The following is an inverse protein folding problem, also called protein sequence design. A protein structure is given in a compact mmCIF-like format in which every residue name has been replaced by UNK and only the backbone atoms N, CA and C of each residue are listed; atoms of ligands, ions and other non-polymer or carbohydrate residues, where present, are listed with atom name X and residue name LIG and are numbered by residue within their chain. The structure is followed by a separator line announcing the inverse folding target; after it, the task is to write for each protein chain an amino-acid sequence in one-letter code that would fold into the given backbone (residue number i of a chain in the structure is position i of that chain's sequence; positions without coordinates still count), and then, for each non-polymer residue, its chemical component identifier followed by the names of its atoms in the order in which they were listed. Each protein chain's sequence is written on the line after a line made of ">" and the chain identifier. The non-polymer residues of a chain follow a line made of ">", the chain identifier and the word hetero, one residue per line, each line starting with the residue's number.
data_IF_538224590576
#
_entry.id   IF_538224590576
#
_cell.length_a   1.000
_cell.length_b   1.000
_cell.length_c   1.000
_cell.angle_alpha   90.00
_cell.angle_beta   90.00
_cell.angle_gamma   90.00
#
_symmetry.space_group_name_H-M   'P 1'
#
loop_
_entity.id
_entity.type
_entity.pdbx_description
1 polymer ?
#
# COMPACT_ATOMS: atom_id res chain seq x y z
N UNK A 1 -14.02 -0.42 -33.89
CA UNK A 1 -13.13 -1.83 -33.09
C UNK A 1 -12.26 -0.78 -31.99
N UNK A 2 -12.33 -0.97 -30.42
CA UNK A 2 -11.98 0.01 -29.57
C UNK A 2 -10.38 -0.79 -29.41
N UNK A 3 -9.56 -0.35 -29.87
CA UNK A 3 -8.19 -1.02 -30.03
C UNK A 3 -7.72 -0.38 -28.07
N UNK A 4 -7.25 -1.30 -27.54
CA UNK A 4 -7.08 -1.42 -26.14
C UNK A 4 -5.14 -1.90 -26.26
N UNK A 5 -4.46 -1.33 -25.37
CA UNK A 5 -2.87 -1.06 -25.44
C UNK A 5 -2.49 -1.28 -23.94
N UNK A 6 -1.80 -2.20 -23.29
CA UNK A 6 -1.63 -2.43 -22.40
C UNK A 6 0.06 -2.36 -22.48
N UNK A 7 1.15 -1.01 -21.87
CA UNK A 7 2.28 -0.93 -21.73
C UNK A 7 2.68 -1.16 -20.46
N UNK A 8 4.00 -1.51 -20.07
CA UNK A 8 4.54 -2.24 -18.74
C UNK A 8 5.86 -1.93 -18.72
N UNK A 9 6.21 -1.34 -17.71
CA UNK A 9 7.60 -0.84 -17.65
C UNK A 9 8.34 -1.01 -16.14
N UNK A 10 9.40 -1.95 -15.86
CA UNK A 10 10.57 -1.83 -15.19
C UNK A 10 10.87 -1.25 -15.16
N UNK A 11 11.16 -0.43 -14.24
CA UNK A 11 12.64 0.32 -13.89
C UNK A 11 13.69 0.23 -13.02
N UNK A 12 15.08 0.31 -13.80
CA UNK A 12 15.75 -0.16 -13.55
C UNK A 12 16.29 0.67 -11.84
N UNK A 13 15.98 0.34 -10.71
CA UNK A 13 16.55 1.20 -9.55
C UNK A 13 17.20 0.36 -8.43
N UNK A 14 17.91 -0.73 -8.96
CA UNK A 14 18.44 -1.63 -7.93
C UNK A 14 17.97 -2.48 -7.36
N UNK A 15 18.05 -2.85 -5.77
CA UNK A 15 17.74 -3.54 -4.92
C UNK A 15 16.45 -3.14 -4.79
N UNK A 16 14.92 -3.71 -4.82
CA UNK A 16 13.70 -2.96 -4.67
C UNK A 16 12.98 -3.37 -6.09
N UNK A 17 11.85 -2.73 -5.99
CA UNK A 17 10.61 -2.93 -6.97
C UNK A 17 10.06 -1.57 -7.48
N UNK A 18 10.19 -1.10 -8.66
CA UNK A 18 9.29 0.26 -9.00
C UNK A 18 8.94 -0.41 -10.85
N UNK A 19 8.02 -0.51 -10.89
CA UNK A 19 7.24 -0.97 -12.07
C UNK A 19 6.46 0.33 -12.47
N UNK A 20 5.54 0.50 -13.39
CA UNK A 20 4.79 1.32 -14.06
C UNK A 20 3.48 0.62 -15.09
N UNK A 21 2.57 1.01 -15.31
CA UNK A 21 1.81 0.37 -16.32
C UNK A 21 1.05 1.46 -17.12
N UNK A 22 0.26 1.62 -18.53
CA UNK A 22 -0.55 2.38 -18.96
C UNK A 22 -1.35 1.14 -19.49
N UNK A 23 -2.33 1.21 -19.34
CA UNK A 23 -4.09 0.63 -19.96
C UNK A 23 -4.40 2.24 -20.68
N UNK A 24 -4.08 2.16 -22.17
CA UNK A 24 -5.16 2.94 -22.84
C UNK A 24 -5.71 2.56 -24.12
N UNK A 25 -6.81 3.09 -23.82
CA UNK A 25 -7.99 2.94 -24.82
C UNK A 25 -7.82 4.00 -26.08
N UNK A 26 -8.90 4.48 -26.73
CA UNK A 26 -9.08 5.46 -27.78
C UNK A 26 -9.70 6.54 -26.49
N UNK A 27 -10.24 6.47 -25.49
CA UNK A 27 -10.40 7.38 -24.87
C UNK A 27 -9.73 7.91 -23.65
N UNK A 28 -9.02 6.94 -22.88
CA UNK A 28 -8.59 7.03 -21.78
C UNK A 28 -7.21 6.00 -21.47
N UNK A 29 -6.21 6.90 -21.04
CA UNK A 29 -5.66 6.12 -20.58
C UNK A 29 -5.63 5.76 -18.72
N UNK A 30 -5.68 4.66 -18.34
CA UNK A 30 -5.39 4.04 -16.68
C UNK A 30 -4.32 3.73 -16.79
N UNK A 31 -3.33 4.93 -15.63
CA UNK A 31 -2.25 5.01 -15.08
C UNK A 31 -1.74 4.17 -13.89
N UNK A 32 -0.99 3.40 -13.43
CA UNK A 32 -1.09 2.72 -12.37
C UNK A 32 0.96 2.62 -12.17
N UNK A 33 1.19 2.28 -10.96
CA UNK A 33 2.22 2.02 -10.07
C UNK A 33 2.00 1.00 -9.34
N UNK A 34 3.53 -0.26 -9.16
CA UNK A 34 3.62 -1.34 -8.27
C UNK A 34 4.90 -1.27 -7.79
N UNK A 35 5.02 -1.12 -6.78
CA UNK A 35 6.01 -0.64 -5.28
C UNK A 35 6.71 1.05 -6.02
N UNK A 36 7.57 1.21 -5.41
CA UNK A 36 7.90 2.56 -5.63
C UNK A 36 9.15 2.91 -4.49
N UNK A 37 10.18 1.54 -4.28
CA UNK A 37 11.61 1.64 -3.60
C UNK A 37 12.93 1.14 -3.94
N UNK A 38 13.74 1.65 -3.23
CA UNK A 38 14.96 0.88 -3.79
C UNK A 38 16.11 0.76 -2.31
N UNK A 39 17.03 0.20 -1.94
CA UNK A 39 17.39 -0.30 -0.60
C UNK A 39 19.33 0.66 -0.75
N UNK A 40 19.76 0.76 -2.05
CA UNK A 40 21.08 0.83 -2.36
C UNK A 40 20.98 2.54 -2.31
N UNK A 41 21.80 3.97 -2.19
CA UNK A 41 21.95 4.87 -2.25
C UNK A 41 21.81 5.24 -3.85
N UNK A 42 22.71 4.86 -4.25
CA UNK A 42 22.67 5.24 -6.15
C UNK A 42 21.12 4.46 -6.92
N UNK A 43 20.36 3.98 -5.72
CA UNK A 43 19.37 3.00 -6.75
C UNK A 43 18.45 4.10 -6.34
N UNK A 44 18.20 4.50 -5.13
CA UNK A 44 17.36 5.67 -4.34
C UNK A 44 17.42 7.01 -5.90
N UNK A 45 18.62 7.48 -5.90
CA UNK A 45 18.66 8.55 -6.86
C UNK A 45 18.41 7.83 -7.99
N UNK A 46 18.43 6.48 -8.67
CA UNK A 46 17.68 6.78 -9.91
C UNK A 46 16.39 6.05 -9.70
N UNK A 47 15.81 5.92 -8.33
CA UNK A 47 14.24 5.70 -8.37
C UNK A 47 13.79 7.46 -8.23
N UNK A 48 14.38 8.43 -7.93
CA UNK A 48 14.18 10.07 -8.05
C UNK A 48 13.72 10.21 -9.26
N UNK A 49 15.32 9.90 -9.97
CA UNK A 49 15.05 10.41 -11.41
C UNK A 49 13.76 9.67 -12.50
N UNK A 50 13.89 8.49 -12.05
CA UNK A 50 12.43 7.85 -12.63
C UNK A 50 11.78 8.39 -12.10
N UNK A 51 11.06 8.52 -11.46
CA UNK A 51 9.73 9.36 -11.11
C UNK A 51 9.81 10.35 -11.11
N UNK A 52 10.57 11.53 -11.25
CA UNK A 52 10.68 12.97 -12.31
C UNK A 52 10.41 12.43 -13.45
N UNK A 53 10.94 11.78 -14.51
CA UNK A 53 10.35 11.24 -15.44
C UNK A 53 9.30 10.52 -15.73
N UNK A 54 8.28 9.87 -14.97
CA UNK A 54 7.76 9.35 -15.31
C UNK A 54 5.99 9.79 -15.51
N UNK A 55 6.02 9.40 -16.68
CA UNK A 55 4.43 9.46 -17.56
C UNK A 55 4.91 10.85 -17.99
N UNK A 56 6.03 11.26 -18.53
CA UNK A 56 6.82 12.50 -18.76
C UNK A 56 6.30 12.91 -20.03
N UNK A 57 5.26 12.13 -21.25
CA UNK A 57 5.90 11.81 -22.21
C UNK A 57 4.55 12.94 -23.14
N UNK A 58 3.16 13.05 -22.39
CA UNK A 58 2.35 13.71 -22.76
C UNK A 58 2.02 14.87 -21.69
N UNK A 59 1.07 15.87 -22.88
CA UNK A 59 0.97 17.25 -22.22
C UNK A 59 -0.52 16.68 -21.23
N UNK A 60 -0.49 15.73 -20.96
CA UNK A 60 -1.36 15.04 -19.79
C UNK A 60 -1.03 15.44 -18.47
N UNK A 61 -2.44 15.46 -17.42
CA UNK A 61 -2.52 15.77 -16.29
C UNK A 61 -1.60 14.83 -15.03
N UNK A 62 -0.35 14.90 -15.01
CA UNK A 62 0.04 14.04 -13.73
C UNK A 62 -0.53 12.82 -12.51
N UNK A 63 -1.52 12.34 -13.28
CA UNK A 63 -2.49 11.60 -12.37
C UNK A 63 -1.92 9.93 -12.19
N UNK A 64 -2.13 9.69 -11.62
CA UNK A 64 -1.82 7.66 -11.31
C UNK A 64 -2.83 7.86 -11.02
N UNK A 65 -3.54 6.62 -11.66
CA UNK A 65 -4.69 6.11 -10.63
C UNK A 65 -5.00 5.12 -9.69
N UNK A 66 -4.23 4.49 -9.61
CA UNK A 66 -3.64 3.67 -8.94
C UNK A 66 -2.08 2.86 -8.63
N UNK A 67 -1.92 3.66 -6.96
CA UNK A 67 -0.88 3.15 -6.96
C UNK A 67 -0.98 1.91 -5.78
N UNK A 68 -0.28 0.40 -5.94
CA UNK A 68 -0.50 -0.72 -5.33
C UNK A 68 0.81 -0.99 -4.23
N UNK A 69 1.15 -0.71 -3.55
CA UNK A 69 2.24 -1.18 -2.54
C UNK A 69 2.20 -2.51 -2.06
N UNK A 70 2.96 -3.32 -2.37
CA UNK A 70 2.74 -5.37 -2.15
C UNK A 70 3.44 -5.60 -1.18
N UNK A 71 4.25 -4.58 0.15
CA UNK A 71 4.54 -5.03 1.54
C UNK A 71 5.26 -3.52 2.00
N UNK A 72 5.66 -3.63 2.81
CA UNK A 72 5.51 -2.52 4.00
C UNK A 72 7.22 -2.40 4.31
N UNK A 73 8.57 -3.15 3.27
CA UNK A 73 9.72 -3.09 3.38
C UNK A 73 9.77 -1.32 2.28
N UNK A 74 11.29 -1.40 3.12
CA UNK A 74 11.84 0.07 2.41
C UNK A 74 11.95 0.83 1.91
N UNK A 75 12.63 -0.95 1.09
CA UNK A 75 12.76 -0.58 -0.27
C UNK A 75 12.28 -0.88 -1.29
N UNK A 76 10.50 -0.93 -0.84
CA UNK A 76 9.70 -0.96 -1.91
C UNK A 76 8.65 0.48 -1.36
N UNK A 77 8.74 0.66 -0.33
CA UNK A 77 7.58 2.06 -0.19
C UNK A 77 8.85 3.72 0.32
N UNK A 78 10.05 3.27 -0.09
CA UNK A 78 10.44 5.00 0.09
C UNK A 78 10.40 5.79 -1.06
N UNK A 79 9.98 5.32 -2.15
CA UNK A 79 9.54 6.21 -3.12
C UNK A 79 8.12 6.56 -3.19
N UNK A 80 7.28 6.21 -2.06
CA UNK A 80 5.79 7.05 -1.70
C UNK A 80 5.84 8.27 -2.00
N UNK A 81 6.35 9.14 -0.84
CA UNK A 81 6.56 10.82 -0.61
C UNK A 81 6.80 11.01 -2.16
N UNK A 82 7.89 10.88 -2.77
CA UNK A 82 7.80 11.27 -4.05
C UNK A 82 7.00 11.14 -4.75
N UNK A 83 6.69 10.11 -5.19
CA UNK A 83 5.38 9.83 -6.01
C UNK A 83 3.57 10.76 -5.73
N UNK A 84 3.64 10.31 -4.14
CA UNK A 84 2.49 11.49 -3.62
C UNK A 84 2.28 12.91 -3.54
N UNK A 85 3.63 13.20 -3.68
CA UNK A 85 3.64 14.74 -3.83
C UNK A 85 3.94 15.22 -5.47
N UNK A 86 4.53 14.48 -5.97
CA UNK A 86 4.14 15.21 -7.82
C UNK A 86 3.26 14.12 -8.16
N UNK A 87 2.15 13.77 -8.51
CA UNK A 87 0.86 13.02 -8.96
C UNK A 87 -0.02 12.84 -7.96
N UNK A 88 -1.10 13.47 -8.81
CA UNK A 88 -2.39 13.22 -8.07
C UNK A 88 -2.77 11.92 -8.08
N UNK A 89 -2.62 10.99 -7.39
CA UNK A 89 -2.84 9.88 -6.95
C UNK A 89 -4.39 9.78 -6.30
N UNK A 90 -4.91 8.70 -7.29
CA UNK A 90 -6.47 8.87 -7.14
C UNK A 90 -7.15 7.34 -6.37
N UNK A 91 -6.12 6.35 -6.20
CA UNK A 91 -6.59 5.17 -5.41
C UNK A 91 -4.82 4.90 -4.63
N UNK A 92 -4.91 3.71 -3.62
CA UNK A 92 -3.91 3.57 -3.45
C UNK A 92 -4.05 2.57 -2.55
N UNK A 93 -3.81 1.17 -3.00
CA UNK A 93 -4.08 -0.44 -2.52
C UNK A 93 -2.47 -0.83 -1.62
N UNK A 94 -3.33 -1.46 -0.08
CA UNK A 94 -2.02 -1.62 0.40
C UNK A 94 -2.60 -2.99 0.91
N UNK A 95 -1.45 -3.96 1.28
CA UNK A 95 -1.86 -5.38 2.47
C UNK A 95 -1.91 -4.78 3.96
N UNK A 96 -3.42 -5.22 3.86
CA UNK A 96 -3.37 -5.37 5.24
C UNK A 96 -2.39 -5.45 6.45
N UNK A 97 -2.13 -4.61 7.42
CA UNK A 97 -1.19 -5.47 8.20
C UNK A 97 -1.26 -4.68 9.48
N UNK A 98 -1.97 -5.52 10.59
CA UNK A 98 -1.93 -5.21 11.85
C UNK A 98 -0.80 -4.42 12.34
N UNK A 99 -1.14 -3.06 13.06
CA UNK A 99 -0.06 -1.90 13.63
C UNK A 99 1.15 -2.66 14.93
N UNK A 100 1.11 -3.70 15.58
CA UNK A 100 2.25 -4.53 16.13
C UNK A 100 2.91 -5.09 14.94
N UNK A 101 2.62 -5.72 13.54
CA UNK A 101 3.43 -6.26 12.85
C UNK A 101 4.14 -5.17 11.98
N UNK A 102 3.01 -3.86 11.86
CA UNK A 102 4.17 -2.50 11.10
C UNK A 102 5.26 -2.45 12.12
N UNK A 103 5.08 -1.91 13.66
CA UNK A 103 6.24 -1.98 14.12
C UNK A 103 7.20 -2.57 14.27
N UNK A 104 6.62 -4.10 14.46
CA UNK A 104 7.97 -5.64 13.94
C UNK A 104 8.71 -5.13 13.03
N UNK A 105 8.03 -4.54 11.58
CA UNK A 105 8.80 -4.34 10.20
C UNK A 105 9.51 -3.07 10.21
N UNK A 106 9.31 -2.39 11.30
CA UNK A 106 9.81 -0.86 11.04
C UNK A 106 11.24 -1.08 12.18
N UNK A 107 11.45 -2.00 13.16
CA UNK A 107 12.20 -1.96 14.28
C UNK A 107 13.32 -3.32 13.45
N UNK A 108 12.74 -4.25 12.87
CA UNK A 108 13.45 -5.14 11.82
C UNK A 108 14.71 -4.73 10.46
N UNK A 109 13.60 -3.49 10.19
CA UNK A 109 14.62 -2.88 9.24
C UNK A 109 15.39 -1.48 9.54
N UNK A 110 14.88 -1.20 10.48
CA UNK A 110 16.10 0.06 11.48
C UNK A 110 15.12 0.81 11.43
N UNK A 111 13.79 1.46 11.16
CA UNK A 111 13.72 2.73 11.20
C UNK A 111 13.74 3.42 12.03
N UNK A 112 14.33 5.01 12.09
CA UNK A 112 14.21 5.73 13.21
C UNK A 112 12.98 6.19 14.00
N UNK A 113 12.55 6.07 15.08
CA UNK A 113 11.43 6.14 15.41
C UNK A 113 11.19 7.96 16.03
N UNK A 114 11.95 8.85 15.77
CA UNK A 114 12.30 10.29 15.80
C UNK A 114 11.84 10.57 14.46
N UNK A 115 11.84 10.12 13.46
CA UNK A 115 12.07 10.25 11.77
C UNK A 115 10.39 10.41 11.85
N UNK A 116 9.90 11.64 10.40
CA UNK A 116 8.75 11.15 10.30
C UNK A 116 8.31 9.87 9.06
N UNK A 117 9.63 9.24 8.72
CA UNK A 117 9.02 7.90 7.86
C UNK A 117 8.47 7.22 8.81
N UNK A 118 8.96 7.23 10.10
CA UNK A 118 7.80 5.33 11.08
C UNK A 118 6.39 6.73 11.00
N UNK A 119 6.09 7.17 10.48
CA UNK A 119 4.66 7.60 10.76
C UNK A 119 3.52 6.75 9.34
N UNK A 120 4.75 6.53 8.71
CA UNK A 120 4.13 5.35 7.58
C UNK A 120 3.54 4.50 8.09
N UNK A 121 4.42 3.83 9.12
CA UNK A 121 4.45 2.19 9.70
C UNK A 121 3.10 2.59 10.73
N UNK A 122 3.25 3.43 11.94
CA UNK A 122 1.99 3.66 12.77
C UNK A 122 0.69 4.08 12.12
N UNK A 123 0.28 4.71 11.23
CA UNK A 123 -0.81 4.97 10.23
C UNK A 123 -0.66 5.09 8.78
N UNK A 124 -0.21 4.92 7.96
CA UNK A 124 -0.28 4.84 6.74
C UNK A 124 -1.30 5.98 5.84
N UNK A 125 -2.97 5.16 6.19
CA UNK A 125 -3.50 6.41 5.91
C UNK A 125 -3.65 7.91 6.66
N UNK A 126 -2.97 8.32 7.56
CA UNK A 126 -2.79 9.46 8.05
C UNK A 126 -1.20 9.69 7.06
N UNK A 127 -0.18 9.52 7.45
CA UNK A 127 1.28 9.82 6.37
C UNK A 127 0.40 9.65 5.18
N UNK A 128 -0.24 9.28 4.07
CA UNK A 128 -1.07 9.46 2.91
C UNK A 128 -1.36 10.48 2.79
N UNK A 129 -2.53 10.66 3.51
CA UNK A 129 -3.21 11.60 3.41
C UNK A 129 -2.62 13.61 3.71
N UNK A 130 -1.68 13.30 4.25
CA UNK A 130 -1.02 14.72 4.86
C UNK A 130 -0.17 14.80 3.84
N UNK A 131 0.51 13.94 3.07
CA UNK A 131 1.35 14.43 1.93
C UNK A 131 1.15 14.40 0.68
N UNK A 132 -0.24 13.51 0.56
CA UNK A 132 -0.81 13.39 -1.05
C UNK A 132 -1.12 14.64 -1.17
N UNK A 133 -0.87 14.91 -2.38
CA UNK A 133 -1.71 16.10 -3.33
C UNK A 133 -2.82 15.99 -3.32
N UNK A 134 -3.74 15.17 -3.81
CA UNK A 134 -5.15 14.39 -3.78
C UNK A 134 -5.93 14.66 -1.89
N UNK A 135 -6.82 15.39 -1.77
CA UNK A 135 -7.33 14.66 -0.26
C UNK A 135 -8.23 14.11 -0.50
N UNK A 136 -8.79 13.62 -1.56
CA UNK A 136 -9.87 12.52 -1.68
C UNK A 136 -9.19 11.45 -2.30
N UNK A 137 -8.19 11.12 -1.77
CA UNK A 137 -7.46 9.80 -2.35
C UNK A 137 -7.91 8.69 -1.46
N UNK A 138 -8.27 7.36 -2.10
CA UNK A 138 -8.80 6.25 -1.68
C UNK A 138 -7.81 5.28 -0.71
N UNK A 139 -7.94 4.97 -0.15
CA UNK A 139 -7.08 4.29 0.29
C UNK A 139 -7.78 2.55 0.70
N UNK A 140 -7.52 2.10 0.29
CA UNK A 140 -8.32 -0.05 0.17
C UNK A 140 -7.21 -0.60 0.72
N UNK A 141 -6.68 -0.90 1.74
CA UNK A 141 -6.40 -2.42 2.80
C UNK A 141 -7.21 -3.56 2.08
N UNK A 142 -5.83 -4.47 1.60
CA UNK A 142 -6.55 -6.00 1.31
C UNK A 142 -5.83 -6.78 2.37
N UNK A 143 -6.84 -7.56 3.18
CA UNK A 143 -6.81 -8.80 4.11
C UNK A 143 -6.53 -9.90 3.48
N UNK A 144 -5.25 -10.00 3.06
CA UNK A 144 -5.09 -11.47 2.10
C UNK A 144 -4.65 -12.54 3.63
N UNK A 145 -4.89 -12.04 4.80
CA UNK A 145 -4.74 -13.45 5.64
C UNK A 145 -6.33 -13.56 5.93
N UNK A 146 -6.80 -14.57 5.45
CA UNK A 146 -8.17 -14.63 5.49
C UNK A 146 -8.64 -15.29 4.31
N UNK A 147 -8.23 -16.81 3.79
CA UNK A 147 -8.85 -17.72 3.12
C UNK A 147 -8.41 -18.51 4.12
N UNK A 148 -9.65 -19.22 5.25
CA UNK A 148 -9.64 -20.30 5.96
C UNK A 148 -9.96 -21.51 4.79
N UNK A 149 -9.14 -22.49 4.07
CA UNK A 149 -9.76 -23.47 3.13
C UNK A 149 -10.40 -24.81 3.39
N UNK A 150 -10.86 -24.29 5.00
CA UNK A 150 -12.03 -25.07 5.33
C UNK A 150 -13.19 -24.55 5.40
N UNK A 151 -13.85 -23.81 4.22
CA UNK A 151 -15.61 -24.35 4.52
C UNK A 151 -16.02 -23.66 2.54
N UNK A 152 -16.80 -24.45 2.75
CA UNK A 152 -17.52 -24.87 1.32
C UNK A 152 -17.61 -23.47 0.44
N UNK A 153 -16.82 -23.96 -1.07
CA UNK A 153 -16.74 -22.61 -2.20
C UNK A 153 -18.34 -22.04 -1.72
N UNK A 154 -18.31 -20.51 -1.31
CA UNK A 154 -18.93 -19.28 -1.72
C UNK A 154 -18.04 -18.44 -2.36
N UNK A 155 -18.33 -17.82 -4.04
CA UNK A 155 -17.94 -17.25 -4.53
C UNK A 155 -17.55 -15.83 -3.44
N UNK A 156 -16.41 -14.77 -4.05
CA UNK A 156 -16.14 -14.18 -3.14
C UNK A 156 -17.01 -12.71 -3.95
N UNK A 157 -18.03 -12.43 -2.39
CA UNK A 157 -18.65 -11.34 -2.99
C UNK A 157 -18.35 -9.76 -2.61
N UNK A 158 -19.19 -8.76 -3.24
CA UNK A 158 -18.47 -7.33 -2.93
C UNK A 158 -19.04 -6.91 -1.70
N UNK A 159 -19.73 -7.49 -1.01
CA UNK A 159 -20.28 -7.31 0.47
C UNK A 159 -19.34 -7.18 1.86
N UNK A 160 -18.76 -5.99 1.39
CA UNK A 160 -18.08 -5.58 2.93
C UNK A 160 -18.40 -5.42 4.18
N UNK A 161 -18.13 -7.13 5.00
CA UNK A 161 -17.99 -7.43 5.63
C UNK A 161 -17.28 -7.28 6.56
N UNK A 162 -17.94 -5.75 7.63
CA UNK A 162 -17.24 -4.77 7.87
C UNK A 162 -16.92 -5.34 9.67
N UNK A 163 -16.23 -5.87 9.79
CA UNK A 163 -15.60 -6.60 11.06
C UNK A 163 -14.72 -5.69 11.68
N UNK A 164 -14.69 -4.68 12.52
CA UNK A 164 -13.52 -3.64 12.78
C UNK A 164 -12.20 -4.61 13.54
N UNK A 165 -11.08 -4.28 12.51
CA UNK A 165 -9.77 -5.47 13.41
C UNK A 165 -9.63 -4.31 15.34
N UNK A 166 -9.09 -5.48 15.88
CA UNK A 166 -8.57 -4.95 17.27
C UNK A 166 -8.79 -3.69 17.61
N UNK A 167 -9.27 -3.55 18.41
CA UNK A 167 -9.37 -1.99 19.26
C UNK A 167 -8.74 -0.78 19.18
N UNK A 168 -8.02 -0.61 18.72
CA UNK A 168 -6.62 0.14 18.61
C UNK A 168 -6.80 0.50 16.65
N UNK A 169 -7.23 0.02 15.88
CA UNK A 169 -7.07 0.93 14.66
C UNK A 169 -8.36 1.40 13.97
N UNK A 170 -9.59 1.83 15.01
CA UNK A 170 -10.27 2.57 14.68
C UNK A 170 -9.64 3.91 13.35
N UNK A 171 -8.67 4.72 13.72
CA UNK A 171 -8.73 5.78 12.97
C UNK A 171 -7.61 5.60 12.03
N UNK A 172 -7.57 4.37 11.96
CA UNK A 172 -7.00 4.11 10.03
C UNK A 172 -8.08 4.22 8.86
N UNK A 173 -9.52 3.67 9.48
CA UNK A 173 -10.59 4.10 8.60
C UNK A 173 -11.72 5.18 9.12
N UNK A 174 -11.18 6.11 9.57
CA UNK A 174 -12.05 7.18 10.28
C UNK A 174 -12.48 8.29 8.71
N UNK A 175 -12.67 8.15 7.79
CA UNK A 175 -12.58 8.04 6.22
C UNK A 175 -13.53 7.47 5.26
N UNK A 176 -14.42 8.07 4.64
CA UNK A 176 -15.01 7.26 3.67
C UNK A 176 -14.95 7.02 2.41
N UNK A 177 -13.53 7.40 2.49
CA UNK A 177 -12.44 6.89 1.15
C UNK A 177 -11.21 6.10 1.24
N UNK A 178 -12.10 5.15 2.80
CA UNK A 178 -11.15 3.95 3.22
C UNK A 178 -11.69 2.90 3.41
N UNK A 179 -11.14 1.78 2.90
CA UNK A 179 -11.74 0.50 2.74
C UNK A 179 -11.02 -0.53 3.31
N UNK A 180 -11.65 -1.96 3.91
CA UNK A 180 -10.63 -2.65 4.33
C UNK A 180 -11.33 -4.35 3.22
N UNK A 181 -10.97 -4.67 2.51
CA UNK A 181 -11.14 -5.89 1.84
C UNK A 181 -10.97 -7.09 2.63
N UNK A 182 -11.70 -7.93 2.89
CA UNK A 182 -11.40 -9.70 3.29
C UNK A 182 -11.52 -10.79 2.12
N UNK A 183 -11.03 -10.29 1.01
CA UNK A 183 -11.58 -11.15 -0.14
C UNK A 183 -10.58 -12.01 -1.07
N UNK A 184 -9.71 -12.39 0.36
CA UNK A 184 -7.97 -12.90 -0.18
C UNK A 184 -7.14 -12.56 -1.23
N UNK A 185 -7.04 -11.35 -1.50
CA UNK A 185 -6.05 -10.68 -2.05
C UNK A 185 -6.68 -10.18 -3.66
N UNK A 186 -8.24 -10.73 -3.88
CA UNK A 186 -9.07 -10.14 -5.52
C UNK A 186 -9.72 -8.73 -4.59
N UNK A 187 -9.57 -7.81 -5.79
CA UNK A 187 -10.38 -6.98 -6.23
C UNK A 187 -11.05 -7.03 -6.88
N UNK A 188 -12.61 -7.01 -7.31
CA UNK A 188 -13.70 -6.95 -7.98
C UNK A 188 -14.24 -5.56 -8.00
N UNK A 189 -13.90 -5.07 -9.20
CA UNK A 189 -14.43 -3.71 -9.57
C UNK A 189 -15.41 -3.55 -10.52
N UNK A 190 -16.76 -3.57 -9.85
CA UNK A 190 -18.04 -3.31 -10.86
C UNK A 190 -18.50 -4.67 -11.90
N UNK A 191 -18.02 -6.04 -11.15
CA UNK A 191 -18.44 -7.20 -11.49
C UNK A 191 -18.03 -7.58 -12.35
N UNK A 192 -16.82 -7.05 -12.97
CA UNK A 192 -15.96 -6.95 -14.25
C UNK A 192 -14.74 -6.98 -14.01
N UNK A 193 -14.12 -6.25 -13.71
CA UNK A 193 -12.73 -5.91 -13.66
C UNK A 193 -12.13 -6.88 -12.63
N UNK A 194 -11.42 -8.13 -12.33
CA UNK A 194 -10.49 -8.78 -11.01
C UNK A 194 -9.32 -7.89 -11.37
N UNK A 195 -8.83 -8.27 -10.09
CA UNK A 195 -7.71 -7.73 -9.81
C UNK A 195 -6.87 -8.68 -8.63
N UNK A 196 -5.98 -9.62 -8.75
CA UNK A 196 -5.51 -10.53 -7.88
C UNK A 196 -4.30 -9.94 -7.13
N UNK A 197 -3.77 -9.60 -5.87
CA UNK A 197 -3.09 -9.39 -5.34
C UNK A 197 -2.70 -10.72 -4.38
N UNK A 198 -1.00 -11.29 -4.71
CA UNK A 198 -0.68 -11.68 -3.91
C UNK A 198 0.44 -10.64 -3.16
N UNK A 199 0.21 -10.53 -2.16
CA UNK A 199 0.85 -10.01 -1.31
C UNK A 199 2.50 -10.44 -0.46
N UNK A 200 3.76 -10.38 -0.39
CA UNK A 200 4.41 -10.88 0.00
C UNK A 200 4.68 -10.59 1.25
N UNK A 201 4.02 -11.06 2.05
CA UNK A 201 4.14 -11.04 3.47
C UNK A 201 3.56 -12.20 4.29
N UNK A 202 3.62 -13.18 3.57
CA UNK A 202 3.51 -14.60 3.80
C UNK A 202 4.17 -14.87 5.85
N UNK A 203 3.04 -15.59 6.19
CA UNK A 203 3.45 -15.74 7.59
C UNK A 203 4.76 -17.13 7.88
N UNK A 204 4.75 -17.35 6.69
CA UNK A 204 5.94 -18.45 6.28
C UNK A 204 7.51 -17.84 6.52
N UNK A 205 7.82 -16.34 6.71
CA UNK A 205 8.75 -15.69 6.77
C UNK A 205 9.61 -15.48 8.40
N UNK A 206 8.74 -15.29 9.55
CA UNK A 206 8.96 -15.31 10.56
C UNK A 206 9.68 -16.07 11.80
N UNK A 207 10.98 -15.36 12.18
CA UNK A 207 11.54 -15.78 13.00
C UNK A 207 10.66 -15.57 14.21
N UNK A 208 10.37 -16.63 15.04
CA UNK A 208 9.36 -17.54 16.15
C UNK A 208 9.55 -16.10 17.26
N UNK A 209 8.63 -14.80 17.08
CA UNK A 209 8.62 -14.03 18.66
C UNK A 209 8.09 -14.94 19.79
N UNK A 210 8.11 -14.80 20.69
CA UNK A 210 7.57 -15.80 22.11
C UNK A 210 6.34 -14.44 22.08
N UNK A 211 5.56 -14.97 22.70
CA UNK A 211 3.93 -14.67 23.06
C UNK A 211 4.15 -13.36 23.90
N UNK A 212 5.08 -13.44 24.71
CA UNK A 212 5.64 -12.06 25.88
C UNK A 212 5.78 -10.92 25.24
N UNK A 213 7.01 -11.00 24.13
CA UNK A 213 7.40 -9.97 23.18
C UNK A 213 6.13 -9.51 22.46
N UNK A 214 5.64 -10.26 21.77
CA UNK A 214 4.24 -9.29 20.95
C UNK A 214 3.12 -9.08 22.24
N UNK A 215 2.48 -9.03 23.40
CA UNK A 215 2.08 -8.57 24.08
C UNK A 215 2.35 -7.59 24.64
N UNK A 216 3.94 -7.17 24.89
CA UNK A 216 4.72 -6.06 25.33
C UNK A 216 4.40 -5.22 23.84
N UNK A 217 4.77 -5.69 22.75
CA UNK A 217 4.27 -4.64 21.68
C UNK A 217 3.29 -4.06 21.44
N UNK A 218 1.97 -4.84 21.80
CA UNK A 218 0.77 -4.71 21.84
C UNK A 218 0.48 -3.06 22.92
N UNK A 219 1.16 -3.39 23.67
CA UNK A 219 0.91 -3.06 25.24
C UNK A 219 1.37 -1.26 24.50
N UNK A 220 2.61 -1.03 23.80
CA UNK A 220 3.03 -0.33 23.69
C UNK A 220 2.62 0.77 22.35
N UNK A 221 1.82 -0.20 21.41
CA UNK A 221 0.99 0.01 20.44
C UNK A 221 -0.73 1.03 20.98
N UNK A 222 -1.07 0.70 22.12
CA UNK A 222 -1.75 1.24 22.75
C UNK A 222 -1.80 2.57 22.95
N UNK A 223 -0.54 3.09 23.74
CA UNK A 223 0.40 3.93 24.54
C UNK A 223 0.17 5.08 23.30
N UNK A 224 1.09 4.78 21.98
CA UNK A 224 1.59 5.14 21.00
C UNK A 224 -0.18 6.03 20.05
N UNK A 225 -1.03 4.92 20.12
CA UNK A 225 -2.68 6.10 19.70
C UNK A 225 -3.03 6.57 20.70
N UNK A 226 -2.90 6.37 21.97
CA UNK A 226 -3.75 7.13 23.21
C UNK A 226 -2.82 8.68 22.70
N UNK A 227 -1.37 8.63 22.81
CA UNK A 227 -0.44 9.99 22.97
C UNK A 227 -0.94 11.02 21.29
N UNK A 228 -1.28 10.24 20.45
CA UNK A 228 -1.68 11.40 19.57
C UNK A 228 -3.14 11.56 19.50
N UNK A 229 -3.96 11.38 20.47
CA UNK A 229 -5.24 11.87 20.63
C UNK A 229 -5.49 13.11 21.37
N UNK A 230 -4.43 13.26 21.84
CA UNK A 230 -4.63 14.82 22.69
C UNK A 230 -3.66 16.01 21.89
#
# INVERSE_FOLDING_TARGET
>A
MTLLSAEVTYHGVGQGLFISGEITSNERSFKWVYDCGSSSKSGKLLLERKIKTLFKQRNEPNVIDMLVISHFDRDHINGCESLLKKFKVNKVILPYIPLWKRILLALEQKIGITGKYINFYINPTKYINEISENKEIHIEYIDSQLVDFNEEETPPTNESQYIPPHENESDLFNSPYIKLRKNGGVLIEKDIIKWEFVFYNDEAMKGHLDKTAIEEIKKLCIEINNDKKQ
#
